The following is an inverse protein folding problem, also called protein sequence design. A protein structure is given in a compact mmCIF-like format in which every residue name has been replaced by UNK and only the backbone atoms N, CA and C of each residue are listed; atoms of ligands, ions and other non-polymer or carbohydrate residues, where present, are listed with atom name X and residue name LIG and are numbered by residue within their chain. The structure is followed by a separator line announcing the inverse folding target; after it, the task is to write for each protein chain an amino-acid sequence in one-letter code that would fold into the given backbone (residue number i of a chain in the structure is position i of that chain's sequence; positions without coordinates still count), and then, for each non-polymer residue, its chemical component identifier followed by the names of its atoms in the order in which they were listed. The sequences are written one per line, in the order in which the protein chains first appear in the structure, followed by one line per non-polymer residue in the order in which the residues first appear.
data_IF_812245756196
#
_entry.id   IF_812245756196
#
_cell.length_a   1.000
_cell.length_b   1.000
_cell.length_c   1.000
_cell.angle_alpha   90.00
_cell.angle_beta   90.00
_cell.angle_gamma   90.00
#
_symmetry.space_group_name_H-M   'P 1'
#
loop_
_entity.id
_entity.type
_entity.pdbx_description
1 polymer ?
#
# COMPACT_ATOMS: atom_id res chain seq x y z
N UNK A 1 -59.48 -30.32 -47.24
CA UNK A 1 -59.00 -29.16 -47.17
C UNK A 1 -59.17 -28.53 -46.40
N UNK A 2 -59.46 -28.78 -44.88
CA UNK A 2 -59.45 -27.84 -43.69
C UNK A 2 -58.91 -26.52 -43.52
N UNK A 3 -59.76 -25.33 -43.83
CA UNK A 3 -59.79 -24.21 -43.47
C UNK A 3 -59.46 -23.71 -42.32
N UNK A 4 -58.01 -23.82 -41.77
CA UNK A 4 -57.65 -23.31 -40.61
C UNK A 4 -57.87 -22.13 -39.94
N UNK A 5 -58.88 -22.08 -39.59
CA UNK A 5 -59.28 -20.85 -38.61
C UNK A 5 -58.08 -20.32 -37.86
N UNK A 6 -58.45 -18.89 -37.74
CA UNK A 6 -57.41 -17.98 -37.05
C UNK A 6 -57.56 -18.47 -35.71
N UNK A 7 -56.92 -18.76 -34.37
CA UNK A 7 -57.32 -18.53 -33.15
C UNK A 7 -57.27 -16.86 -32.92
N UNK A 8 -58.33 -17.04 -31.88
CA UNK A 8 -59.25 -15.04 -31.09
C UNK A 8 -57.73 -14.81 -30.83
N UNK A 9 -56.76 -15.31 -29.74
CA UNK A 9 -55.61 -15.04 -29.43
C UNK A 9 -54.47 -14.64 -29.73
N UNK A 10 -54.11 -14.94 -31.48
CA UNK A 10 -53.77 -14.21 -33.12
C UNK A 10 -54.50 -12.78 -33.10
N UNK A 11 -55.83 -12.92 -32.92
CA UNK A 11 -56.06 -11.31 -33.35
C UNK A 11 -56.08 -10.55 -32.44
N UNK A 12 -56.46 -10.43 -31.12
CA UNK A 12 -56.18 -9.99 -29.82
C UNK A 12 -54.20 -9.29 -29.75
N UNK A 13 -53.56 -10.19 -29.94
CA UNK A 13 -52.55 -9.86 -30.11
C UNK A 13 -52.06 -8.46 -31.33
N UNK A 14 -52.13 -8.52 -32.44
CA UNK A 14 -52.09 -7.81 -33.91
C UNK A 14 -53.60 -6.71 -33.78
N UNK A 15 -54.19 -6.60 -32.76
CA UNK A 15 -55.48 -5.48 -32.97
C UNK A 15 -54.45 -4.32 -32.52
N UNK A 16 -53.89 -3.98 -31.58
CA UNK A 16 -53.32 -2.51 -31.45
C UNK A 16 -52.42 -2.31 -32.77
N UNK A 17 -51.58 -2.69 -33.37
CA UNK A 17 -51.54 -2.55 -34.90
C UNK A 17 -52.14 -2.05 -35.76
N UNK A 18 -53.31 -2.24 -35.87
CA UNK A 18 -54.23 -2.45 -36.75
C UNK A 18 -55.33 -1.40 -36.05
N UNK A 19 -55.31 -1.03 -35.53
CA UNK A 19 -56.10 -0.19 -34.90
C UNK A 19 -55.41 1.20 -34.54
N UNK A 20 -54.06 1.50 -34.75
CA UNK A 20 -53.26 2.25 -34.44
C UNK A 20 -53.26 3.71 -35.58
N UNK A 21 -53.61 4.80 -34.84
CA UNK A 21 -53.90 6.32 -35.13
C UNK A 21 -52.80 6.78 -36.54
N UNK A 22 -53.63 6.95 -37.33
CA UNK A 22 -52.76 7.55 -38.47
C UNK A 22 -53.29 6.03 -39.66
N UNK A 23 -53.52 5.27 -39.69
CA UNK A 23 -53.72 3.99 -41.23
C UNK A 23 -55.28 3.68 -41.11
N UNK A 24 -55.41 4.07 -42.52
CA UNK A 24 -56.85 3.49 -42.82
C UNK A 24 -57.21 2.64 -42.44
N UNK A 25 -58.88 2.00 -41.51
CA UNK A 25 -59.08 0.58 -41.38
C UNK A 25 -59.73 -0.01 -41.97
N UNK A 26 -59.06 -1.19 -42.37
CA UNK A 26 -58.91 -2.15 -42.99
C UNK A 26 -60.37 -2.83 -42.74
N UNK A 27 -61.33 -2.88 -43.61
CA UNK A 27 -63.22 -2.80 -43.54
C UNK A 27 -63.38 -4.29 -43.79
N UNK A 28 -62.52 -4.81 -44.93
CA UNK A 28 -62.98 -6.65 -45.33
C UNK A 28 -62.35 -7.59 -44.43
N UNK A 29 -63.18 -7.94 -43.77
CA UNK A 29 -62.90 -9.48 -42.76
C UNK A 29 -61.77 -10.39 -43.39
N UNK A 30 -62.25 -10.47 -44.45
CA UNK A 30 -60.77 -11.61 -45.11
C UNK A 30 -59.52 -11.41 -45.61
N UNK A 31 -59.46 -9.62 -45.88
CA UNK A 31 -58.32 -8.75 -45.73
C UNK A 31 -57.73 -8.53 -44.11
N UNK A 32 -58.31 -8.26 -43.66
CA UNK A 32 -57.78 -8.41 -42.25
C UNK A 32 -57.22 -9.86 -41.26
N UNK A 33 -57.88 -10.85 -42.19
CA UNK A 33 -57.57 -12.24 -41.27
C UNK A 33 -55.93 -12.51 -42.38
N UNK A 34 -55.97 -11.98 -43.84
CA UNK A 34 -55.01 -12.46 -44.20
C UNK A 34 -53.68 -10.91 -43.84
N UNK A 35 -53.93 -9.99 -43.88
CA UNK A 35 -52.99 -9.23 -43.29
C UNK A 35 -52.55 -9.78 -41.59
N UNK A 36 -53.23 -10.07 -40.86
CA UNK A 36 -52.95 -10.51 -39.41
C UNK A 36 -51.87 -12.48 -39.82
N UNK A 37 -51.83 -12.45 -40.88
CA UNK A 37 -51.56 -14.09 -41.10
C UNK A 37 -49.52 -14.01 -41.61
N UNK A 38 -50.21 -12.57 -42.30
CA UNK A 38 -48.79 -12.27 -43.20
C UNK A 38 -47.88 -11.28 -41.69
N UNK A 39 -48.65 -10.63 -40.87
CA UNK A 39 -47.64 -10.25 -39.54
C UNK A 39 -47.04 -11.07 -38.97
N UNK A 40 -48.02 -12.60 -38.72
CA UNK A 40 -47.39 -13.27 -37.98
C UNK A 40 -46.35 -13.95 -38.42
N UNK A 41 -46.39 -14.51 -39.47
CA UNK A 41 -45.50 -15.23 -40.70
C UNK A 41 -44.17 -13.82 -40.17
N UNK A 42 -44.45 -12.72 -40.84
CA UNK A 42 -43.33 -11.99 -40.38
C UNK A 42 -42.52 -12.02 -38.96
N UNK A 43 -43.04 -11.63 -38.27
CA UNK A 43 -42.83 -11.52 -36.97
C UNK A 43 -42.33 -13.16 -36.91
N UNK A 44 -42.57 -14.22 -37.08
CA UNK A 44 -41.99 -15.75 -36.81
C UNK A 44 -40.44 -15.40 -37.82
N UNK A 45 -40.41 -15.04 -39.14
CA UNK A 45 -39.69 -15.17 -39.78
C UNK A 45 -37.67 -13.87 -39.52
N UNK A 46 -38.26 -12.77 -38.69
CA UNK A 46 -37.91 -11.93 -37.97
C UNK A 46 -37.19 -12.49 -36.73
N UNK A 47 -37.96 -12.77 -36.18
CA UNK A 47 -37.27 -13.66 -34.95
C UNK A 47 -36.58 -14.75 -35.09
N UNK A 48 -37.33 -15.76 -36.07
CA UNK A 48 -36.43 -17.08 -36.65
C UNK A 48 -34.77 -16.56 -37.38
N UNK A 49 -34.65 -15.38 -37.69
CA UNK A 49 -33.69 -14.63 -38.44
C UNK A 49 -32.42 -14.12 -37.16
N UNK A 50 -33.32 -13.65 -35.90
CA UNK A 50 -32.31 -13.30 -34.49
C UNK A 50 -32.40 -14.88 -34.15
N UNK A 51 -32.89 -15.79 -34.21
CA UNK A 51 -32.39 -17.14 -33.57
C UNK A 51 -31.37 -17.75 -34.26
N UNK A 52 -31.60 -18.25 -35.67
CA UNK A 52 -30.76 -18.69 -36.32
C UNK A 52 -29.44 -18.00 -36.52
N UNK A 53 -29.15 -16.78 -36.16
CA UNK A 53 -28.36 -15.95 -36.59
C UNK A 53 -27.00 -16.24 -35.07
N UNK A 54 -27.72 -16.49 -33.73
CA UNK A 54 -27.16 -16.72 -32.20
C UNK A 54 -26.06 -17.98 -31.83
N UNK A 55 -26.01 -18.68 -33.20
CA UNK A 55 -25.41 -19.97 -32.25
C UNK A 55 -23.99 -20.77 -33.10
N UNK A 56 -23.32 -19.32 -33.76
CA UNK A 56 -22.18 -19.98 -34.08
C UNK A 56 -21.69 -18.80 -34.51
N UNK A 57 -20.88 -17.83 -34.26
CA UNK A 57 -19.44 -16.74 -34.47
C UNK A 57 -19.02 -16.13 -33.47
N UNK A 58 -18.69 -16.65 -32.49
CA UNK A 58 -17.12 -15.59 -31.69
C UNK A 58 -16.33 -15.77 -32.43
N UNK A 59 -16.00 -14.96 -33.30
CA UNK A 59 -14.56 -14.61 -33.83
C UNK A 59 -14.72 -14.88 -35.30
N UNK A 60 -14.78 -13.98 -35.87
CA UNK A 60 -13.42 -13.89 -37.23
C UNK A 60 -13.67 -12.17 -37.88
N UNK A 61 -12.75 -11.41 -37.45
CA UNK A 61 -12.57 -10.53 -38.40
C UNK A 61 -11.41 -11.22 -39.33
N UNK A 62 -11.66 -11.35 -40.51
CA UNK A 62 -11.19 -11.57 -41.29
C UNK A 62 -11.62 -12.00 -42.76
N UNK A 63 -11.88 -11.34 -43.62
CA UNK A 63 -12.10 -11.38 -44.86
C UNK A 63 -13.14 -12.19 -45.47
N UNK A 64 -14.44 -12.29 -45.67
CA UNK A 64 -15.16 -13.34 -46.98
C UNK A 64 -15.90 -12.46 -47.01
N UNK A 65 -16.45 -12.17 -48.07
CA UNK A 65 -17.00 -11.66 -49.16
C UNK A 65 -18.46 -12.20 -48.86
N UNK A 66 -19.45 -11.92 -48.16
CA UNK A 66 -20.86 -12.67 -48.21
C UNK A 66 -21.73 -11.80 -47.76
N UNK A 67 -22.80 -11.12 -48.28
CA UNK A 67 -23.93 -9.64 -48.31
C UNK A 67 -25.14 -10.46 -47.14
N UNK A 68 -24.89 -10.56 -46.00
CA UNK A 68 -25.97 -10.58 -44.41
C UNK A 68 -25.63 -9.88 -43.75
N UNK A 69 -26.32 -9.35 -43.26
CA UNK A 69 -26.47 -8.16 -42.53
C UNK A 69 -25.81 -9.17 -40.90
N UNK A 70 -24.93 -8.97 -40.76
CA UNK A 70 -24.55 -9.25 -38.95
C UNK A 70 -25.28 -8.72 -37.81
N UNK A 71 -25.73 -9.79 -36.86
CA UNK A 71 -26.31 -8.78 -35.79
C UNK A 71 -25.95 -8.10 -34.72
N UNK A 72 -26.04 -7.26 -34.42
CA UNK A 72 -25.47 -6.40 -33.23
C UNK A 72 -25.13 -7.63 -32.26
N UNK A 73 -23.85 -6.89 -31.52
CA UNK A 73 -23.31 -8.20 -31.14
C UNK A 73 -24.02 -8.07 -29.12
N UNK A 74 -24.06 -8.90 -28.32
CA UNK A 74 -24.32 -8.71 -26.92
C UNK A 74 -23.43 -8.00 -26.37
N UNK A 75 -23.36 -6.62 -25.74
CA UNK A 75 -22.90 -5.94 -24.80
C UNK A 75 -22.27 -6.51 -23.72
N UNK A 76 -21.14 -6.90 -23.55
CA UNK A 76 -20.84 -7.73 -22.58
C UNK A 76 -20.42 -6.48 -21.37
N UNK A 77 -21.04 -6.62 -20.22
CA UNK A 77 -20.31 -5.46 -19.66
C UNK A 77 -18.72 -4.93 -19.01
N UNK A 78 -18.14 -3.95 -19.22
CA UNK A 78 -16.59 -3.13 -19.25
C UNK A 78 -16.05 -3.62 -17.82
N UNK A 79 -15.27 -4.47 -17.76
CA UNK A 79 -14.67 -4.98 -16.56
C UNK A 79 -13.50 -3.93 -15.97
N UNK A 80 -13.66 -2.95 -14.78
CA UNK A 80 -12.74 -2.20 -14.36
C UNK A 80 -11.06 -2.96 -13.73
N UNK A 81 -10.02 -2.46 -13.69
CA UNK A 81 -8.87 -3.23 -12.85
C UNK A 81 -9.13 -2.42 -11.24
N UNK A 82 -8.62 -3.54 -10.69
CA UNK A 82 -9.04 -3.24 -9.22
C UNK A 82 -7.84 -2.24 -8.59
N UNK A 83 -8.08 -1.99 -7.43
CA UNK A 83 -7.30 -0.71 -7.22
C UNK A 83 -6.53 -1.56 -6.08
N UNK A 84 -5.04 -1.05 -5.84
CA UNK A 84 -4.29 -1.47 -4.85
C UNK A 84 -4.77 -1.28 -3.83
N UNK A 85 -4.41 -1.85 -2.39
CA UNK A 85 -4.97 -1.43 -1.12
C UNK A 85 -3.58 -0.42 -0.60
N UNK A 86 -4.30 0.28 0.33
CA UNK A 86 -3.88 1.43 0.97
C UNK A 86 -2.87 1.28 1.95
N UNK A 87 -1.75 1.81 2.24
CA UNK A 87 -1.09 1.26 3.63
C UNK A 87 0.06 2.49 4.79
N UNK A 88 -0.14 3.43 3.70
CA UNK A 88 0.45 4.42 4.41
C UNK A 88 -0.27 5.05 5.83
N UNK A 89 -1.37 5.20 5.91
CA UNK A 89 -2.24 5.49 7.26
C UNK A 89 -1.91 4.97 8.56
N UNK A 90 -1.20 3.40 7.97
CA UNK A 90 -0.95 2.23 9.25
C UNK A 90 0.34 2.50 9.79
N UNK A 91 0.83 3.00 8.65
CA UNK A 91 2.77 3.23 8.63
C UNK A 91 3.42 4.60 9.34
N UNK A 92 2.58 5.12 9.53
CA UNK A 92 3.20 6.91 9.70
C UNK A 92 2.06 7.30 10.66
N UNK A 93 2.45 8.56 11.34
CA UNK A 93 1.45 9.38 12.34
C UNK A 93 1.48 10.33 11.37
N UNK A 94 0.24 10.84 11.44
CA UNK A 94 -0.71 12.00 10.76
C UNK A 94 -0.90 13.42 11.65
N UNK A 95 -0.29 14.16 11.92
CA UNK A 95 -1.04 15.57 12.27
C UNK A 95 -1.38 16.31 11.29
N UNK A 96 -3.19 16.56 11.18
CA UNK A 96 -3.56 17.21 10.65
C UNK A 96 -3.24 18.98 10.84
N UNK A 97 -3.03 19.26 9.92
CA UNK A 97 -3.18 21.21 9.10
C UNK A 97 -3.69 21.91 8.96
N UNK A 98 -4.21 22.91 10.03
CA UNK A 98 -5.01 23.52 9.79
C UNK A 98 -4.43 25.22 8.94
N UNK A 99 -3.53 25.13 8.39
CA UNK A 99 -2.53 26.11 8.11
C UNK A 99 -1.29 25.70 7.22
N UNK A 100 -1.41 26.48 5.82
CA UNK A 100 -0.16 25.97 5.16
C UNK A 100 1.12 25.37 5.79
N UNK A 101 1.37 26.29 6.75
CA UNK A 101 2.91 25.96 7.73
C UNK A 101 2.77 25.58 8.88
N UNK A 102 3.25 24.65 9.35
CA UNK A 102 3.83 23.79 10.75
C UNK A 102 5.12 24.47 11.34
N UNK A 103 5.15 24.57 12.47
CA UNK A 103 6.37 24.44 13.30
C UNK A 103 6.52 23.69 14.33
N UNK A 104 7.27 22.78 14.57
CA UNK A 104 7.50 21.65 14.73
C UNK A 104 8.73 22.19 15.98
N UNK A 105 8.44 21.81 17.70
CA UNK A 105 9.81 22.38 18.43
C UNK A 105 10.13 21.43 18.84
N UNK A 106 11.63 21.10 19.24
CA UNK A 106 12.16 19.74 19.98
C UNK A 106 12.74 20.06 20.95
N UNK A 107 13.17 19.75 22.53
CA UNK A 107 13.97 20.46 23.36
C UNK A 107 14.79 19.16 23.85
N UNK A 108 15.69 19.81 23.54
CA UNK A 108 17.04 18.74 23.55
C UNK A 108 18.07 18.81 25.20
N UNK A 109 17.74 17.77 25.90
CA UNK A 109 18.68 18.37 27.22
C UNK A 109 19.93 17.65 27.20
N UNK A 110 20.92 18.77 27.50
CA UNK A 110 21.99 18.76 27.36
C UNK A 110 22.72 19.08 28.96
N UNK A 111 23.57 18.11 28.76
CA UNK A 111 24.66 18.23 29.96
C UNK A 111 26.43 18.98 29.71
N UNK A 112 26.81 20.09 30.50
CA UNK A 112 28.04 20.16 30.65
C UNK A 112 28.87 20.20 31.10
N UNK A 113 29.94 18.97 30.84
CA UNK A 113 31.25 18.45 31.55
C UNK A 113 32.46 19.47 32.32
N UNK A 114 31.84 20.55 32.11
CA UNK A 114 32.52 21.77 32.61
C UNK A 114 31.83 22.99 32.17
N UNK A 115 31.53 24.48 33.16
CA UNK A 115 31.32 25.42 33.19
C UNK A 115 31.84 26.37 31.93
N UNK A 116 30.75 26.32 30.91
CA UNK A 116 30.82 27.20 29.53
C UNK A 116 31.46 26.32 28.34
N UNK A 117 31.35 24.80 29.03
CA UNK A 117 32.11 23.97 27.91
C UNK A 117 31.30 23.95 27.00
N UNK A 118 31.72 22.29 26.13
CA UNK A 118 30.73 22.30 24.98
C UNK A 118 29.52 21.66 25.19
N UNK A 119 28.00 21.55 24.70
CA UNK A 119 27.53 20.67 25.27
C UNK A 119 27.33 19.18 25.20
N UNK A 120 27.21 18.07 25.86
CA UNK A 120 26.85 16.70 25.48
C UNK A 120 25.49 16.40 25.53
N UNK A 121 25.24 15.51 24.45
CA UNK A 121 23.77 15.72 25.07
C UNK A 121 23.85 14.36 25.74
N UNK A 122 22.67 14.04 26.65
CA UNK A 122 22.58 13.33 27.88
C UNK A 122 21.55 11.89 27.19
N UNK A 123 21.35 12.25 25.69
CA UNK A 123 20.60 11.04 25.23
C UNK A 123 20.80 10.93 24.07
N UNK A 124 21.57 10.15 23.59
CA UNK A 124 22.43 10.08 21.83
C UNK A 124 22.00 9.05 21.48
N UNK A 125 22.18 8.83 20.00
CA UNK A 125 22.77 7.85 19.62
C UNK A 125 23.00 6.36 19.90
N UNK A 126 24.01 6.38 20.70
CA UNK A 126 25.00 5.46 21.23
C UNK A 126 24.46 4.93 22.66
N UNK A 127 22.79 5.25 23.00
CA UNK A 127 22.03 5.05 24.40
C UNK A 127 22.43 6.45 25.40
N UNK A 128 22.29 5.51 26.82
CA UNK A 128 22.38 7.02 27.51
C UNK A 128 24.03 7.22 27.92
N UNK A 129 25.05 8.45 27.93
CA UNK A 129 26.04 8.55 27.93
C UNK A 129 26.23 8.31 30.04
N UNK A 130 26.52 7.80 30.21
CA UNK A 130 26.71 7.57 31.98
C UNK A 130 27.98 9.40 32.14
N UNK A 131 27.16 10.12 33.18
CA UNK A 131 28.64 10.71 33.32
C UNK A 131 29.85 10.51 33.54
N UNK A 132 30.80 10.38 33.28
CA UNK A 132 32.35 9.85 33.52
C UNK A 132 32.38 10.79 34.94
N UNK A 133 32.27 9.88 35.97
CA UNK A 133 32.86 9.85 37.15
C UNK A 133 34.26 9.54 37.07
N UNK A 134 35.33 10.71 37.23
CA UNK A 134 36.71 9.84 37.75
C UNK A 134 36.55 8.91 38.22
N UNK A 135 36.97 7.43 37.16
CA UNK A 135 37.15 6.22 37.82
C UNK A 135 38.64 6.40 38.67
N UNK A 136 38.39 6.66 39.94
CA UNK A 136 39.80 6.35 40.74
C UNK A 136 40.25 4.92 40.71
N UNK A 137 41.16 4.88 40.26
CA UNK A 137 42.21 3.48 40.49
C UNK A 137 42.31 3.20 41.53
N UNK A 138 42.14 2.26 41.85
CA UNK A 138 42.78 1.25 43.48
C UNK A 138 44.19 2.11 44.12
N UNK A 139 44.56 2.30 43.73
CA UNK A 139 46.08 3.09 44.14
C UNK A 139 45.65 4.45 43.90
N UNK A 140 44.76 5.39 43.28
CA UNK A 140 45.04 6.51 43.42
C UNK A 140 44.09 6.77 44.78
N UNK A 141 42.71 5.85 44.54
CA UNK A 141 41.93 5.84 46.08
C UNK A 141 42.30 5.71 47.20
N UNK A 142 43.57 4.81 47.18
CA UNK A 142 44.24 4.84 48.16
C UNK A 142 45.30 6.10 48.73
N UNK A 143 46.16 6.66 47.34
CA UNK A 143 46.64 8.04 47.83
C UNK A 143 46.04 9.25 48.32
N UNK A 144 44.57 9.54 47.87
CA UNK A 144 43.36 10.62 48.20
C UNK A 144 43.19 10.20 49.92
N UNK A 145 42.99 8.59 50.29
CA UNK A 145 42.87 7.88 51.95
C UNK A 145 44.40 8.08 52.72
N UNK A 146 45.27 8.84 52.01
CA UNK A 146 46.38 9.31 53.09
C UNK A 146 46.76 10.19 53.15
N UNK A 147 45.90 11.01 52.32
CA UNK A 147 45.99 12.64 52.44
C UNK A 147 46.72 13.39 51.32
N UNK A 148 47.21 12.13 50.08
CA UNK A 148 48.18 12.64 48.93
C UNK A 148 46.69 12.90 48.02
N UNK A 149 46.78 14.53 47.40
CA UNK A 149 45.93 14.67 45.84
C UNK A 149 46.64 13.95 45.27
N UNK A 150 46.19 13.30 44.31
CA UNK A 150 46.85 12.56 43.20
C UNK A 150 46.15 13.05 41.95
N UNK A 151 46.90 13.13 40.29
CA UNK A 151 46.23 13.87 39.38
C UNK A 151 45.88 12.57 38.65
N UNK A 152 44.75 13.08 37.34
CA UNK A 152 44.36 11.84 36.63
C UNK A 152 45.25 10.66 36.10
N UNK A 153 46.43 11.09 36.26
CA UNK A 153 47.52 10.40 35.40
C UNK A 153 48.53 9.34 37.13
N UNK A 154 47.76 9.50 38.38
CA UNK A 154 48.29 8.70 39.20
C UNK A 154 49.59 9.46 40.17
N UNK A 155 50.07 10.46 39.49
CA UNK A 155 51.53 10.77 40.17
C UNK A 155 50.53 11.76 41.73
N UNK A 156 51.33 11.50 42.26
CA UNK A 156 51.41 12.54 43.30
C UNK A 156 51.21 14.00 42.83
N UNK A 157 50.05 14.75 43.38
CA UNK A 157 50.33 16.38 42.79
C UNK A 157 50.79 17.43 43.88
N UNK A 158 51.69 17.98 43.37
CA UNK A 158 52.37 19.11 44.01
C UNK A 158 51.37 20.32 43.80
N UNK A 159 51.07 21.04 44.93
CA UNK A 159 50.13 22.25 45.04
C UNK A 159 48.22 21.82 44.90
N UNK A 160 47.62 22.45 45.98
CA UNK A 160 46.29 22.53 45.97
C UNK A 160 45.54 22.65 44.58
N UNK A 161 44.59 21.35 44.40
CA UNK A 161 43.60 21.07 43.88
C UNK A 161 42.55 21.07 44.08
N UNK A 162 42.31 21.94 45.32
CA UNK A 162 40.83 22.37 45.67
C UNK A 162 40.51 23.48 44.93
N UNK A 163 39.86 23.20 43.94
CA UNK A 163 38.45 24.30 43.23
C UNK A 163 38.30 24.23 41.84
N UNK A 164 38.85 22.90 40.95
CA UNK A 164 38.89 22.29 39.64
C UNK A 164 38.11 21.32 39.41
N UNK A 165 36.86 20.75 40.39
CA UNK A 165 35.85 20.27 39.48
C UNK A 165 34.47 20.68 40.32
N UNK A 166 34.33 21.66 38.80
CA UNK A 166 33.10 22.07 39.09
C UNK A 166 31.83 21.36 38.89
N UNK A 167 30.68 21.76 39.55
CA UNK A 167 29.07 20.81 39.54
C UNK A 167 29.15 20.99 37.70
N UNK A 168 28.86 19.27 37.21
CA UNK A 168 28.19 19.29 36.34
C UNK A 168 26.89 20.00 36.14
N UNK A 169 26.79 20.95 35.03
CA UNK A 169 25.77 21.75 34.72
C UNK A 169 24.81 21.14 33.30
N UNK A 170 23.34 21.19 33.72
CA UNK A 170 22.08 20.76 32.80
C UNK A 170 21.78 21.64 32.89
N UNK A 171 21.29 22.03 30.70
CA UNK A 171 20.22 22.75 30.37
C UNK A 171 19.60 22.14 28.85
N UNK A 172 18.93 22.78 28.42
CA UNK A 172 18.27 22.41 27.47
C UNK A 172 17.71 23.19 26.29
N UNK A 173 17.90 23.08 25.40
CA UNK A 173 18.12 23.85 24.12
C UNK A 173 16.98 23.96 23.51
N UNK A 174 16.02 24.60 22.83
CA UNK A 174 15.08 24.33 21.72
C UNK A 174 15.21 24.44 20.83
N UNK A 175 15.36 23.50 19.49
CA UNK A 175 15.44 23.41 18.39
C UNK A 175 13.93 23.73 17.22
N UNK A 176 13.92 24.05 16.78
CA UNK A 176 12.85 24.21 15.60
C UNK A 176 12.63 23.67 13.99
N UNK A 177 11.85 23.35 13.63
CA UNK A 177 12.36 23.07 12.47
C UNK A 177 10.58 23.26 11.26
N UNK A 178 10.89 24.25 10.26
CA UNK A 178 9.39 24.76 9.55
C UNK A 178 8.93 23.27 8.96
N UNK A 179 7.80 22.58 8.70
CA UNK A 179 6.89 22.00 8.02
C UNK A 179 6.20 23.11 6.92
N UNK A 180 6.48 22.77 5.39
CA UNK A 180 5.03 23.46 4.67
C UNK A 180 4.97 22.44 3.62
N UNK A 181 3.36 22.84 3.65
CA UNK A 181 2.21 21.75 2.85
C UNK A 181 2.81 21.78 1.36
N UNK A 182 2.62 20.64 0.66
CA UNK A 182 2.79 20.58 -0.91
C UNK A 182 1.77 20.17 -1.72
N UNK A 183 1.15 20.69 -2.47
CA UNK A 183 0.23 20.54 -3.34
C UNK A 183 0.26 19.32 -4.37
N UNK A 184 -0.59 18.34 -4.94
CA UNK A 184 -0.29 17.13 -6.32
C UNK A 184 -2.51 17.70 -6.45
N UNK A 185 -1.86 18.11 -8.25
CA UNK A 185 -3.64 17.99 -8.63
C UNK A 185 -3.36 17.53 -10.20
N UNK A 186 -4.51 16.56 -10.39
CA UNK A 186 -4.07 16.05 -11.67
C UNK A 186 -5.48 16.37 -12.05
N UNK A 187 -5.27 16.56 -13.57
CA UNK A 187 -6.36 16.65 -14.74
C UNK A 187 -6.71 16.19 -15.63
N UNK A 188 -8.37 15.30 -15.89
CA UNK A 188 -8.46 14.92 -16.47
C UNK A 188 -9.86 15.84 -18.17
N UNK A 189 -9.41 14.89 -19.32
CA UNK A 189 -9.97 15.97 -20.49
C UNK A 189 -10.48 14.57 -21.05
N UNK A 190 -11.86 14.62 -21.09
CA UNK A 190 -13.08 13.97 -22.09
C UNK A 190 -13.40 14.74 -23.13
N UNK A 191 -14.05 14.40 -24.00
CA UNK A 191 -14.79 14.97 -25.22
C UNK A 191 -16.44 14.59 -25.06
N UNK A 192 -17.41 15.63 -25.12
CA UNK A 192 -18.68 15.24 -25.11
C UNK A 192 -19.34 14.12 -26.00
N UNK A 193 -18.57 14.07 -27.20
CA UNK A 193 -18.87 13.38 -28.39
C UNK A 193 -19.03 11.70 -27.35
N UNK A 194 -17.54 11.17 -26.60
CA UNK A 194 -17.15 10.15 -26.02
C UNK A 194 -18.10 10.00 -24.70
N UNK A 195 -18.14 10.91 -24.06
CA UNK A 195 -19.06 10.79 -23.18
C UNK A 195 -20.74 10.72 -23.62
N UNK A 196 -20.93 11.06 -24.83
CA UNK A 196 -22.43 10.60 -25.34
C UNK A 196 -22.20 8.99 -25.90
N UNK A 197 -21.12 8.42 -26.26
CA UNK A 197 -21.03 7.58 -26.53
C UNK A 197 -20.93 6.48 -25.54
N UNK A 198 -20.32 6.53 -24.25
CA UNK A 198 -20.17 5.99 -23.22
C UNK A 198 -21.50 5.70 -22.51
N UNK A 199 -22.09 6.83 -22.90
CA UNK A 199 -23.94 6.63 -22.19
C UNK A 199 -24.82 6.10 -23.02
N UNK A 200 -24.43 5.77 -24.13
CA UNK A 200 -25.76 5.01 -25.09
C UNK A 200 -25.48 3.89 -25.30
N UNK A 201 -23.87 3.27 -24.82
CA UNK A 201 -23.50 2.17 -25.26
C UNK A 201 -23.05 1.39 -24.02
N UNK A 202 -22.69 1.81 -23.47
CA UNK A 202 -22.44 1.04 -22.21
C UNK A 202 -23.39 1.53 -20.84
N UNK A 203 -23.99 2.78 -20.69
CA UNK A 203 -24.86 3.21 -19.85
C UNK A 203 -23.81 4.11 -18.48
N UNK A 204 -23.00 4.30 -18.70
CA UNK A 204 -21.90 4.71 -18.17
C UNK A 204 -21.67 6.33 -17.77
N UNK A 205 -21.46 7.37 -17.16
CA UNK A 205 -21.08 8.68 -16.86
C UNK A 205 -19.56 8.48 -17.02
N UNK A 206 -19.61 9.09 -18.04
CA UNK A 206 -17.90 9.62 -18.29
C UNK A 206 -17.31 10.51 -17.19
N UNK A 207 -17.99 11.53 -17.05
CA UNK A 207 -17.70 12.38 -16.02
C UNK A 207 -17.57 11.61 -14.37
N UNK A 208 -18.21 10.73 -13.93
CA UNK A 208 -18.17 10.51 -12.24
C UNK A 208 -17.03 9.44 -12.49
N UNK A 209 -16.52 8.63 -13.55
CA UNK A 209 -15.77 7.70 -13.43
C UNK A 209 -14.21 8.62 -13.68
N UNK A 210 -14.42 9.22 -14.53
CA UNK A 210 -13.08 10.52 -14.42
C UNK A 210 -12.85 10.44 -13.36
N UNK A 211 -13.82 11.13 -12.31
CA UNK A 211 -13.39 11.99 -11.49
C UNK A 211 -13.20 11.03 -9.84
N UNK A 212 -13.80 10.19 -10.29
CA UNK A 212 -13.29 8.47 -9.60
C UNK A 212 -11.98 8.06 -9.27
N UNK A 213 -11.63 7.87 -10.91
CA UNK A 213 -9.94 7.69 -11.17
C UNK A 213 -9.09 8.85 -10.79
N UNK A 214 -9.56 10.00 -11.17
CA UNK A 214 -8.45 11.12 -10.42
C UNK A 214 -8.24 11.09 -8.59
N UNK A 215 -9.89 11.05 -8.38
CA UNK A 215 -9.26 10.97 -6.89
C UNK A 215 -8.46 9.83 -6.45
N UNK A 216 -8.60 8.30 -6.84
CA UNK A 216 -7.99 7.33 -6.40
C UNK A 216 -6.24 6.93 -7.31
N UNK A 217 -5.97 7.96 -8.06
CA UNK A 217 -4.52 7.92 -8.54
C UNK A 217 -4.10 8.92 -7.92
N UNK A 218 -4.73 9.79 -7.20
CA UNK A 218 -3.69 10.87 -6.01
C UNK A 218 -3.85 10.48 -4.97
N UNK A 219 -4.44 9.37 -4.16
CA UNK A 219 -4.37 8.30 -2.92
C UNK A 219 -3.28 7.44 -3.02
N UNK A 220 -3.27 6.20 -4.36
CA UNK A 220 -2.21 5.80 -4.72
C UNK A 220 -0.74 6.46 -4.91
N UNK A 221 -0.77 7.30 -5.63
CA UNK A 221 0.92 8.19 -5.63
C UNK A 221 1.03 8.52 -4.45
N UNK A 222 -0.11 9.09 -3.57
CA UNK A 222 0.37 9.83 -2.23
C UNK A 222 0.83 8.75 -1.08
N UNK A 223 0.05 7.40 -1.25
CA UNK A 223 0.51 5.88 -0.65
C UNK A 223 1.65 5.45 -1.14
N UNK A 224 2.19 5.85 -2.54
CA UNK A 224 3.42 4.76 -2.98
C UNK A 224 4.80 6.29 -2.13
N UNK A 225 4.41 7.52 -2.75
CA UNK A 225 5.05 8.58 -2.00
C UNK A 225 5.56 8.68 -0.92
N UNK A 226 5.06 7.69 0.29
CA UNK A 226 4.89 7.82 1.52
C UNK A 226 5.93 6.29 1.96
N UNK A 227 5.68 5.32 1.17
CA UNK A 227 6.50 4.19 1.17
C UNK A 227 8.02 4.41 1.14
N UNK A 228 7.68 5.39 -0.03
CA UNK A 228 9.32 5.28 -0.99
C UNK A 228 10.15 6.36 0.50
N UNK A 229 9.33 7.03 0.59
CA UNK A 229 10.07 8.19 1.83
C UNK A 229 10.11 6.99 3.19
N UNK A 230 9.56 6.14 3.59
CA UNK A 230 10.08 5.39 4.64
C UNK A 230 11.61 4.89 3.58
N UNK A 231 11.62 3.89 3.08
CA UNK A 231 12.73 3.13 2.65
C UNK A 231 14.03 4.17 2.15
N UNK A 232 13.47 5.28 1.50
CA UNK A 232 14.68 5.99 1.35
C UNK A 232 15.38 6.74 2.82
N UNK A 233 14.26 7.38 4.18
CA UNK A 233 15.13 7.86 5.66
C UNK A 233 15.23 6.80 5.77
N UNK A 234 14.94 5.45 5.62
CA UNK A 234 15.44 4.41 6.89
C UNK A 234 16.86 4.47 7.01
N UNK A 235 17.30 4.12 8.04
CA UNK A 235 18.83 3.68 8.24
C UNK A 235 19.26 2.40 7.55
N UNK A 236 20.15 2.48 7.06
CA UNK A 236 20.85 0.59 6.76
C UNK A 236 21.26 -0.06 7.40
N UNK A 237 20.25 -0.94 8.11
CA UNK A 237 20.50 -1.99 8.66
C UNK A 237 21.93 -3.20 8.73
N UNK A 238 21.33 -4.29 9.41
CA UNK A 238 22.92 -5.12 9.46
C UNK A 238 24.08 -4.65 9.21
N UNK A 239 24.50 -3.93 9.99
CA UNK A 239 26.13 -2.78 10.61
C UNK A 239 26.67 -3.81 11.18
N UNK A 240 26.58 -5.15 11.63
CA UNK A 240 27.46 -6.20 12.85
C UNK A 240 28.33 -6.57 12.40
N UNK A 241 29.32 -6.25 13.02
CA UNK A 241 31.05 -7.24 12.69
C UNK A 241 30.91 -8.52 12.51
N UNK A 242 29.81 -9.11 12.44
CA UNK A 242 29.65 -10.79 12.27
C UNK A 242 29.25 -11.03 10.54
N UNK A 243 28.43 -9.45 9.92
CA UNK A 243 28.29 -10.53 8.78
C UNK A 243 29.08 -10.26 7.70
N UNK A 244 28.82 -10.97 6.83
CA UNK A 244 29.83 -10.99 5.71
C UNK A 244 30.07 -9.42 4.80
N UNK A 245 28.98 -8.70 4.19
CA UNK A 245 28.93 -7.69 3.83
C UNK A 245 28.09 -6.54 4.50
N UNK A 246 28.91 -5.22 5.77
CA UNK A 246 27.87 -4.52 6.20
C UNK A 246 26.66 -4.35 4.87
N UNK A 247 25.59 -3.82 5.38
CA UNK A 247 24.33 -3.48 5.09
C UNK A 247 23.64 -4.71 3.96
N UNK A 248 23.59 -5.92 4.31
CA UNK A 248 23.34 -6.74 3.52
C UNK A 248 23.34 -8.15 4.36
N UNK A 249 22.05 -8.62 4.07
CA UNK A 249 22.03 -9.57 5.05
C UNK A 249 21.72 -11.04 4.04
N UNK A 250 23.26 -11.86 3.62
CA UNK A 250 22.87 -12.97 2.47
C UNK A 250 22.82 -14.45 3.39
N UNK A 251 21.46 -14.81 3.06
CA UNK A 251 20.95 -15.66 3.40
C UNK A 251 22.45 -17.20 3.55
N UNK A 252 22.92 -17.19 2.45
CA UNK A 252 23.91 -18.01 2.14
C UNK A 252 25.69 -18.10 2.86
N UNK A 253 26.03 -17.05 2.82
CA UNK A 253 26.79 -16.34 4.18
C UNK A 253 26.92 -16.26 5.41
N UNK A 254 26.05 -15.61 5.47
CA UNK A 254 25.77 -15.14 6.59
C UNK A 254 24.74 -15.66 8.05
N UNK A 255 25.00 -17.08 7.27
CA UNK A 255 23.83 -17.88 7.99
C UNK A 255 24.47 -19.29 7.75
N UNK A 256 24.76 -20.16 9.35
CA UNK A 256 25.28 -21.22 9.04
C UNK A 256 24.25 -22.32 8.86
N UNK A 257 23.15 -22.45 8.13
CA UNK A 257 22.45 -22.69 7.68
C UNK A 257 22.68 -23.80 6.89
N UNK A 258 22.33 -25.17 7.23
CA UNK A 258 22.40 -26.38 6.31
C UNK A 258 21.10 -26.38 5.16
N UNK A 259 19.85 -26.04 5.64
CA UNK A 259 18.32 -26.21 5.00
C UNK A 259 18.00 -24.79 4.75
N UNK A 260 17.12 -24.80 4.16
CA UNK A 260 16.89 -23.00 3.64
C UNK A 260 15.65 -22.54 5.03
N UNK A 261 15.44 -23.46 5.26
CA UNK A 261 14.07 -23.13 6.29
C UNK A 261 14.74 -23.08 7.45
N UNK A 262 15.97 -23.44 8.05
CA UNK A 262 16.73 -22.76 9.35
C UNK A 262 17.26 -21.34 8.91
N UNK A 263 17.65 -21.20 7.33
CA UNK A 263 18.38 -19.83 6.98
C UNK A 263 16.79 -18.83 7.07
N UNK A 264 15.63 -19.13 6.60
CA UNK A 264 14.94 -18.28 6.82
C UNK A 264 14.15 -17.88 8.51
N UNK A 265 14.80 -19.05 9.32
CA UNK A 265 14.70 -18.39 10.99
C UNK A 265 15.87 -17.52 11.24
N UNK A 266 17.20 -17.51 10.52
CA UNK A 266 17.92 -17.03 11.07
C UNK A 266 17.70 -15.22 10.41
N UNK A 267 16.91 -14.84 9.08
CA UNK A 267 16.93 -13.98 8.90
C UNK A 267 15.63 -13.23 9.53
N UNK A 268 14.72 -14.21 10.37
CA UNK A 268 14.01 -13.72 11.28
C UNK A 268 14.85 -13.30 12.92
N UNK A 269 15.51 -13.38 12.92
CA UNK A 269 16.80 -13.12 13.98
C UNK A 269 17.20 -11.73 13.72
N UNK A 270 17.56 -11.96 12.65
CA UNK A 270 18.17 -10.49 12.53
C UNK A 270 17.09 -9.79 12.09
N UNK A 271 16.13 -10.33 12.01
CA UNK A 271 15.07 -8.46 12.06
C UNK A 271 14.56 -8.06 13.42
N UNK A 272 14.56 -9.15 14.64
CA UNK A 272 14.45 -8.78 15.95
C UNK A 272 15.71 -7.97 16.43
N UNK A 273 17.25 -8.49 16.38
CA UNK A 273 18.15 -7.42 16.55
C UNK A 273 17.97 -6.62 16.27
N UNK A 274 17.74 -5.60 14.56
CA UNK A 274 17.10 -4.78 14.52
C UNK A 274 16.13 -3.77 15.09
N UNK A 275 15.14 -4.79 15.32
CA UNK A 275 13.99 -3.71 15.85
C UNK A 275 14.42 -3.77 17.30
N UNK A 276 15.30 -4.31 18.18
CA UNK A 276 16.03 -4.03 19.74
C UNK A 276 16.98 -2.86 18.89
N UNK A 277 17.70 -2.71 18.40
CA UNK A 277 18.41 -1.74 17.60
C UNK A 277 17.74 -0.15 17.92
N UNK A 278 16.58 -0.29 16.99
CA UNK A 278 15.63 1.02 16.97
C UNK A 278 15.12 1.43 18.37
N UNK A 279 14.76 0.30 19.26
CA UNK A 279 14.60 0.74 21.02
C UNK A 279 15.75 1.32 21.25
N UNK A 280 16.87 0.91 21.51
CA UNK A 280 17.88 1.79 21.91
C UNK A 280 18.11 2.78 21.30
N UNK A 281 18.12 3.26 19.59
CA UNK A 281 18.31 4.45 19.43
C UNK A 281 17.44 5.86 19.70
N UNK A 282 16.10 4.93 19.48
CA UNK A 282 14.92 5.97 19.55
C UNK A 282 14.05 6.16 20.86
N UNK A 283 14.83 5.26 21.73
CA UNK A 283 14.21 5.11 23.37
C UNK A 283 12.51 5.32 23.45
N UNK A 284 11.67 5.17 22.55
CA UNK A 284 10.85 4.87 22.35
C UNK A 284 9.92 3.45 22.36
N UNK A 285 10.99 2.53 22.30
CA UNK A 285 10.13 1.19 22.38
C UNK A 285 10.98 0.09 21.04
N UNK A 286 11.06 -0.82 21.02
CA UNK A 286 11.08 -1.98 20.06
C UNK A 286 10.57 -1.59 18.64
N UNK A 287 10.94 -2.13 17.65
CA UNK A 287 9.94 -1.99 16.49
C UNK A 287 8.72 -2.51 16.49
N UNK A 288 8.22 -2.62 15.82
CA UNK A 288 6.62 -2.80 15.96
C UNK A 288 6.08 -3.31 14.39
N UNK A 289 6.66 -2.51 13.09
CA UNK A 289 5.93 -2.54 11.82
C UNK A 289 7.49 -3.10 11.04
N UNK A 290 6.95 -4.63 9.94
CA UNK A 290 7.84 -4.53 9.04
C UNK A 290 6.95 -3.96 7.49
N UNK A 291 8.06 -3.83 6.86
CA UNK A 291 7.89 -3.82 5.25
C UNK A 291 8.71 -4.24 4.74
N UNK A 292 8.27 -5.29 4.20
CA UNK A 292 9.20 -6.35 3.12
C UNK A 292 8.55 -6.39 2.03
N UNK A 293 9.58 -7.07 0.66
CA UNK A 293 9.01 -7.50 -0.63
C UNK A 293 8.29 -9.09 -0.22
N UNK A 294 7.71 -8.92 -1.05
CA UNK A 294 6.82 -10.21 -1.33
C UNK A 294 7.35 -11.53 -1.59
N UNK A 295 8.66 -12.11 -1.85
CA UNK A 295 9.50 -12.73 -1.63
C UNK A 295 10.40 -13.29 -0.33
N UNK A 296 10.60 -12.16 0.03
CA UNK A 296 10.43 -11.73 1.94
C UNK A 296 9.42 -12.56 2.90
N UNK A 297 8.27 -11.96 2.26
CA UNK A 297 7.03 -12.38 3.36
C UNK A 297 6.86 -13.99 2.84
N UNK A 298 7.32 -14.42 1.50
CA UNK A 298 6.89 -15.88 1.35
C UNK A 298 7.79 -16.81 2.44
N UNK A 299 9.09 -16.14 2.09
CA UNK A 299 10.21 -16.68 3.04
C UNK A 299 9.86 -16.87 4.36
N UNK A 300 9.13 -15.60 5.32
CA UNK A 300 9.19 -15.82 6.37
C UNK A 300 7.48 -16.98 6.89
N UNK A 301 6.72 -16.80 5.88
CA UNK A 301 5.43 -17.52 5.89
C UNK A 301 6.27 -19.26 5.53
N UNK A 302 7.06 -19.63 4.66
CA UNK A 302 8.04 -20.91 4.89
C UNK A 302 8.22 -21.19 6.01
N UNK A 303 8.84 -20.29 6.74
CA UNK A 303 9.39 -20.80 8.04
C UNK A 303 8.69 -20.96 8.71
N UNK A 304 6.91 -21.03 8.96
CA UNK A 304 6.17 -20.62 9.99
C UNK A 304 6.47 -19.61 11.02
N UNK A 305 7.25 -18.34 10.53
CA UNK A 305 7.14 -17.54 11.69
C UNK A 305 5.94 -16.11 11.67
N UNK A 306 5.80 -15.92 10.19
CA UNK A 306 4.13 -15.45 9.88
C UNK A 306 3.16 -15.94 10.36
N UNK A 307 2.06 -15.17 10.80
CA UNK A 307 0.85 -15.29 11.08
C UNK A 307 -0.12 -14.98 10.28
N UNK A 308 -0.21 -15.54 9.08
CA UNK A 308 -1.22 -15.02 7.95
C UNK A 308 -2.43 -15.12 8.17
N UNK A 309 -3.10 -13.70 9.20
CA UNK A 309 -4.23 -13.77 9.08
C UNK A 309 -5.27 -14.53 8.29
N UNK A 310 -6.00 -15.32 8.27
CA UNK A 310 -7.03 -15.74 6.73
C UNK A 310 -7.86 -14.66 7.14
N UNK A 311 -7.80 -13.50 6.01
CA UNK A 311 -9.37 -12.80 5.59
C UNK A 311 -10.70 -14.15 5.59
N UNK A 312 -11.51 -13.18 6.64
CA UNK A 312 -12.69 -14.15 7.06
C UNK A 312 -13.17 -14.48 5.18
N UNK A 313 -12.94 -16.24 4.69
CA UNK A 313 -13.95 -16.59 3.93
C UNK A 313 -13.35 -16.94 2.75
N UNK A 314 -12.17 -16.77 2.51
CA UNK A 314 -11.17 -17.68 1.48
C UNK A 314 -9.54 -17.96 1.44
N UNK A 315 -9.30 -19.10 1.40
CA UNK A 315 -7.84 -19.60 1.11
C UNK A 315 -7.56 -18.53 -0.13
N UNK A 316 -6.44 -17.82 0.59
CA UNK A 316 -5.65 -17.48 -0.04
C UNK A 316 -4.35 -17.66 -0.49
N UNK A 317 -4.44 -18.02 -1.73
CA UNK A 317 -3.40 -18.68 -3.08
C UNK A 317 -3.24 -17.11 -3.69
N UNK A 318 -2.39 -16.23 -3.50
CA UNK A 318 -1.98 -15.37 -4.35
C UNK A 318 -1.92 -13.69 -3.62
N UNK A 319 -0.41 -13.73 -3.40
CA UNK A 319 0.25 -11.96 -2.99
C UNK A 319 -1.26 -10.95 -3.25
N UNK A 320 -1.61 -10.91 -4.24
CA UNK A 320 -1.82 -9.58 -5.75
C UNK A 320 -3.07 -9.12 -4.99
N UNK A 321 -2.57 -7.71 -4.36
CA UNK A 321 -3.40 -6.62 -4.05
C UNK A 321 -3.33 -6.63 -2.26
N UNK A 322 -3.06 -7.82 -1.61
CA UNK A 322 -2.95 -7.53 0.14
C UNK A 322 -2.00 -6.51 0.45
N UNK A 323 -1.93 -5.58 1.11
CA UNK A 323 -1.02 -5.33 1.23
C UNK A 323 -0.83 -5.32 2.98
N UNK A 324 -1.65 -6.01 3.64
CA UNK A 324 -1.48 -6.12 5.24
C UNK A 324 -1.22 -7.87 5.58
N UNK A 325 0.07 -8.61 5.53
CA UNK A 325 0.17 -9.98 5.55
C UNK A 325 -0.61 -10.38 6.97
N UNK A 326 -0.25 -9.93 7.75
CA UNK A 326 -0.63 -10.72 9.46
C UNK A 326 0.73 -9.85 10.20
N UNK A 327 0.72 -10.92 11.65
CA UNK A 327 1.44 -10.55 12.74
C UNK A 327 2.48 -11.67 12.44
N UNK A 328 3.77 -11.05 12.33
CA UNK A 328 5.45 -11.97 12.52
C UNK A 328 5.17 -12.18 14.21
N UNK A 329 4.93 -13.68 14.92
CA UNK A 329 5.09 -13.84 16.03
C UNK A 329 4.15 -13.06 17.20
N UNK A 330 3.16 -12.58 16.72
CA UNK A 330 2.47 -11.44 17.30
C UNK A 330 3.09 -10.26 17.64
N UNK A 331 4.22 -10.05 17.37
CA UNK A 331 4.92 -9.19 17.78
C UNK A 331 4.70 -7.41 16.47
N UNK A 332 5.03 -7.74 15.47
CA UNK A 332 5.24 -7.15 14.14
C UNK A 332 4.21 -7.46 13.36
N UNK A 333 3.56 -5.93 12.97
CA UNK A 333 2.74 -5.80 11.59
C UNK A 333 3.73 -6.03 10.63
N UNK A 334 3.61 -6.23 9.82
CA UNK A 334 3.57 -6.93 8.50
C UNK A 334 3.00 -6.88 6.99
N UNK A 335 3.38 -5.59 6.70
CA UNK A 335 3.51 -5.24 5.21
C UNK A 335 3.63 -5.66 4.18
N UNK A 336 3.64 -5.88 3.06
CA UNK A 336 3.95 -6.32 1.33
C UNK A 336 4.23 -4.88 0.65
N UNK A 337 5.03 -4.72 0.49
CA UNK A 337 5.20 -4.07 -0.84
C UNK A 337 5.12 -4.93 -2.48
N UNK A 338 4.22 -4.70 -2.99
CA UNK A 338 4.02 -5.30 -3.88
C UNK A 338 4.58 -4.68 -5.25
N UNK A 339 5.45 -4.04 -5.21
CA UNK A 339 6.03 -3.16 -6.15
C UNK A 339 7.74 -2.56 -5.72
N UNK A 340 8.19 -3.74 -4.83
CA UNK A 340 9.69 -3.84 -4.41
C UNK A 340 10.52 -4.08 -5.64
N UNK A 341 11.47 -3.12 -6.06
CA UNK A 341 12.16 -3.80 -7.15
C UNK A 341 13.45 -4.64 -6.92
N UNK A 342 13.58 -4.98 -5.56
CA UNK A 342 15.04 -5.24 -5.10
C UNK A 342 14.08 -6.10 -3.83
N UNK A 343 14.62 -7.30 -3.16
CA UNK A 343 14.54 -7.92 -1.97
C UNK A 343 15.37 -7.14 -0.73
N UNK A 344 14.24 -6.34 -0.14
CA UNK A 344 14.44 -5.60 1.09
C UNK A 344 13.54 -5.93 2.03
N UNK A 345 14.10 -5.62 3.88
CA UNK A 345 13.33 -5.97 4.49
C UNK A 345 13.64 -4.07 5.79
N UNK A 346 12.57 -3.61 5.58
CA UNK A 346 11.97 -2.05 6.61
C UNK A 346 11.40 -2.03 7.59
N UNK A 347 12.27 -2.10 8.84
CA UNK A 347 11.89 -2.62 10.26
C UNK A 347 11.61 -0.82 10.86
N UNK A 348 10.46 -0.45 11.25
CA UNK A 348 9.85 0.40 11.93
C UNK A 348 9.34 0.64 13.44
#
# INVERSE_FOLDING_TARGET
MGKVLLSEEIKDKWAPVLEADGVDAIKDNTVRNNTIRVLENTMNAMNEEVTTTSVGNIASVSNNNVSGAGMDPILISMVRRAMPVLVANDIMGVQPMDRPTGLVFAMNCNRYVQPGGTPEAIWGPEGYVLPSYDKYSTAQAEALGKGQEVDASGAAADAAVVESNPWQEVGFDISKTSVTAQTRALKAKYSDELAQDLRAVHGINAEAELAALLSQEIVTEQNREMVNLVNTKALVGCQESGLATPGTFDMATDTDARWQIEAYKSLYFQIEREANLIGKHTGRGRGNILIVSPDVASALEAAQQLDVKPISGNIVGGWTGISYAGVLQGKYKVFIDPYAAADYVTVG
#
